data_IF_865340985203
#
_entry.id   IF_865340985203
#
_cell.length_a   1.000
_cell.length_b   1.000
_cell.length_c   1.000
_cell.angle_alpha   90.00
_cell.angle_beta   90.00
_cell.angle_gamma   90.00
#
_symmetry.space_group_name_H-M   'P 1'
#
loop_
_entity.id
_entity.type
_entity.pdbx_description
1 polymer ?
#
# COMPACT_ATOMS: atom_id res chain seq x y z
N UNK A 1 -15.73 -15.78 2.04
CA UNK A 1 -16.98 -16.56 1.60
C UNK A 1 -16.61 -17.43 -0.47
N UNK A 2 -16.43 -18.35 0.17
CA UNK A 2 -16.27 -19.41 -1.05
C UNK A 2 -17.43 -19.51 -2.16
N UNK A 3 -16.96 -18.75 -3.44
CA UNK A 3 -17.95 -18.78 -4.30
C UNK A 3 -18.98 -20.30 -4.93
N UNK A 4 -18.87 -21.44 -4.00
CA UNK A 4 -19.21 -22.97 -4.78
C UNK A 4 -20.29 -23.64 -4.00
N UNK A 5 -20.99 -22.24 -2.85
CA UNK A 5 -21.94 -23.27 -2.37
C UNK A 5 -23.46 -22.53 -2.34
N UNK A 6 -23.53 -21.92 -3.56
CA UNK A 6 -25.09 -21.90 -4.15
C UNK A 6 -25.99 -22.67 -3.98
N UNK A 7 -26.56 -22.91 -3.14
CA UNK A 7 -28.11 -24.26 -3.66
C UNK A 7 -28.90 -23.07 -4.01
N UNK A 8 -29.41 -22.92 -5.32
CA UNK A 8 -30.94 -22.78 -5.63
C UNK A 8 -31.51 -23.41 -5.02
N UNK A 9 -32.71 -22.15 -4.68
CA UNK A 9 -33.88 -23.14 -3.83
C UNK A 9 -34.43 -23.23 -4.91
N UNK A 10 -35.78 -24.26 -4.64
CA UNK A 10 -36.94 -23.85 -5.74
C UNK A 10 -38.08 -22.63 -5.85
N UNK A 11 -37.75 -21.70 -5.14
CA UNK A 11 -37.65 -20.40 -5.09
C UNK A 11 -37.27 -19.19 -6.11
N UNK A 12 -36.32 -19.75 -6.49
CA UNK A 12 -35.06 -18.60 -6.76
C UNK A 12 -34.16 -17.88 -5.97
N UNK A 13 -34.68 -17.90 -4.72
CA UNK A 13 -34.38 -17.27 -3.42
C UNK A 13 -32.52 -18.02 -3.02
N UNK A 14 -31.58 -17.08 -3.26
CA UNK A 14 -30.06 -17.48 -3.12
C UNK A 14 -30.15 -17.80 -1.71
N UNK A 15 -29.63 -18.92 -0.69
CA UNK A 15 -29.73 -19.12 0.35
C UNK A 15 -28.31 -19.13 0.45
N UNK A 16 -27.60 -18.07 1.02
CA UNK A 16 -26.08 -18.12 1.11
C UNK A 16 -26.36 -18.58 2.45
N UNK A 17 -26.10 -19.89 2.77
CA UNK A 17 -25.83 -20.64 4.46
C UNK A 17 -24.15 -19.69 5.24
N UNK A 18 -24.90 -18.90 6.27
CA UNK A 18 -23.61 -18.60 6.93
C UNK A 18 -22.51 -19.88 7.15
N UNK A 19 -20.99 -19.01 6.34
CA UNK A 19 -20.17 -20.52 7.31
C UNK A 19 -20.20 -20.86 8.43
N UNK A 20 -20.61 -22.23 8.58
CA UNK A 20 -20.18 -23.03 9.71
C UNK A 20 -19.54 -22.59 10.70
N UNK A 21 -18.25 -22.38 10.12
CA UNK A 21 -16.32 -22.36 10.28
C UNK A 21 -16.33 -20.64 9.56
N UNK A 22 -17.14 -19.43 10.23
CA UNK A 22 -16.28 -18.18 9.70
C UNK A 22 -14.29 -18.76 9.96
N UNK A 23 -13.88 -17.58 8.65
CA UNK A 23 -12.51 -17.37 8.90
C UNK A 23 -12.64 -15.56 8.56
N UNK A 24 -11.60 -15.18 9.14
CA UNK A 24 -11.51 -13.77 8.82
C UNK A 24 -11.12 -13.53 7.73
N UNK A 25 -11.18 -12.98 6.40
CA UNK A 25 -10.31 -12.45 5.35
C UNK A 25 -10.19 -11.19 4.86
N UNK A 26 -9.37 -10.41 3.96
CA UNK A 26 -9.39 -8.94 3.91
C UNK A 26 -10.70 -8.28 3.60
N UNK A 27 -11.36 -8.76 2.91
CA UNK A 27 -12.93 -8.44 2.21
C UNK A 27 -13.77 -8.09 3.40
N UNK A 28 -13.45 -9.28 4.27
CA UNK A 28 -14.39 -9.03 5.65
C UNK A 28 -14.46 -7.68 6.02
N UNK A 29 -13.81 -6.35 5.77
CA UNK A 29 -13.87 -5.74 6.61
C UNK A 29 -14.86 -4.43 6.19
N UNK A 30 -15.56 -4.84 4.31
CA UNK A 30 -16.74 -4.29 3.68
C UNK A 30 -17.58 -5.17 3.48
N UNK A 31 -17.58 -6.44 4.21
CA UNK A 31 -18.33 -7.52 4.10
C UNK A 31 -19.76 -7.59 4.72
N UNK A 32 -21.18 -6.96 5.05
CA UNK A 32 -22.30 -7.16 5.12
C UNK A 32 -22.75 -7.98 6.27
N UNK A 33 -22.26 -9.10 6.37
CA UNK A 33 -22.42 -10.10 7.29
C UNK A 33 -21.31 -10.33 8.28
N UNK A 34 -20.19 -9.24 8.28
CA UNK A 34 -18.84 -9.20 9.47
C UNK A 34 -19.64 -8.66 10.71
N UNK A 35 -20.49 -8.47 11.40
CA UNK A 35 -21.20 -8.17 12.15
C UNK A 35 -21.99 -9.66 12.99
N UNK A 36 -21.91 -10.63 11.89
CA UNK A 36 -22.00 -12.17 12.16
C UNK A 36 -21.36 -12.47 12.66
N UNK A 37 -20.30 -12.49 12.02
CA UNK A 37 -19.26 -13.42 12.19
C UNK A 37 -18.43 -13.12 13.07
N UNK A 38 -18.18 -11.86 13.34
CA UNK A 38 -17.13 -10.94 14.34
C UNK A 38 -17.26 -11.80 15.85
N UNK A 39 -18.51 -12.19 16.15
CA UNK A 39 -18.99 -12.34 17.20
C UNK A 39 -18.55 -13.94 17.28
N UNK A 40 -18.82 -14.35 16.50
CA UNK A 40 -18.16 -15.98 16.24
C UNK A 40 -16.92 -16.59 16.63
N UNK A 41 -15.76 -15.84 15.72
CA UNK A 41 -14.71 -15.83 15.41
C UNK A 41 -13.78 -15.00 16.77
N UNK A 42 -14.19 -13.88 17.47
CA UNK A 42 -13.80 -13.72 19.06
C UNK A 42 -13.95 -14.74 19.86
N UNK A 43 -15.27 -15.53 19.65
CA UNK A 43 -15.64 -16.46 20.91
C UNK A 43 -14.61 -17.81 20.94
N UNK A 44 -14.54 -18.32 19.69
CA UNK A 44 -13.55 -18.96 19.35
C UNK A 44 -11.88 -18.78 19.37
N UNK A 45 -11.66 -17.27 19.85
CA UNK A 45 -10.26 -16.76 19.97
C UNK A 45 -9.91 -17.29 18.24
N UNK A 46 -10.08 -17.20 17.47
CA UNK A 46 -9.97 -17.35 16.34
C UNK A 46 -8.49 -17.04 15.94
N UNK A 47 -7.36 -17.73 15.18
CA UNK A 47 -6.03 -17.15 14.47
C UNK A 47 -6.22 -16.24 13.15
N UNK A 48 -7.50 -16.52 12.34
CA UNK A 48 -7.70 -15.53 11.68
C UNK A 48 -8.09 -13.76 12.03
N UNK A 49 -8.27 -13.40 13.23
CA UNK A 49 -8.61 -12.20 13.60
C UNK A 49 -7.16 -11.40 13.62
N UNK A 50 -6.06 -12.37 13.73
CA UNK A 50 -4.61 -11.62 13.86
C UNK A 50 -4.37 -12.15 12.58
N UNK A 51 -4.24 -13.34 12.06
CA UNK A 51 -3.76 -13.80 10.83
C UNK A 51 -4.64 -13.73 9.67
N UNK A 52 -5.11 -12.73 8.80
CA UNK A 52 -6.59 -12.73 7.97
C UNK A 52 -5.90 -13.49 6.92
N UNK A 53 -7.33 -14.12 5.97
CA UNK A 53 -7.06 -14.83 4.63
C UNK A 53 -5.96 -16.37 5.18
N UNK A 54 -4.92 -16.30 4.17
CA UNK A 54 -3.64 -17.29 3.82
C UNK A 54 -2.91 -17.20 5.09
N UNK A 55 -2.88 -16.18 5.70
CA UNK A 55 -1.54 -16.43 6.49
C UNK A 55 -1.38 -16.89 7.95
N UNK A 56 -3.06 -17.63 8.57
CA UNK A 56 -3.20 -18.10 9.11
C UNK A 56 -3.48 -19.93 9.11
N UNK A 57 -3.16 -19.93 7.50
CA UNK A 57 -3.19 -21.50 7.44
C UNK A 57 -1.67 -22.40 7.93
N UNK A 58 -1.10 -21.55 7.67
CA UNK A 58 0.31 -21.86 7.90
C UNK A 58 0.59 -22.67 9.12
N UNK A 59 -0.57 -22.06 10.24
CA UNK A 59 -0.46 -22.15 11.56
C UNK A 59 -1.40 -22.99 11.54
N UNK A 60 -2.86 -23.17 11.40
CA UNK A 60 -3.51 -24.23 11.34
C UNK A 60 -3.08 -25.58 10.99
N UNK A 61 -2.39 -25.77 9.62
CA UNK A 61 -1.86 -27.26 9.72
C UNK A 61 -1.10 -27.52 10.60
N UNK A 62 -0.91 -27.29 11.49
CA UNK A 62 0.41 -27.23 12.70
C UNK A 62 -0.50 -27.58 14.02
N UNK A 63 -1.95 -27.56 14.12
CA UNK A 63 -2.53 -27.69 15.15
C UNK A 63 -3.16 -26.17 16.07
N UNK A 64 -2.07 -24.85 15.50
CA UNK A 64 -2.94 -24.13 15.98
C UNK A 64 -3.57 -23.28 15.47
N UNK A 65 -4.91 -22.63 16.13
CA UNK A 65 -6.12 -22.52 15.33
C UNK A 65 -6.88 -21.15 16.14
N UNK A 66 -5.86 -20.96 17.38
CA UNK A 66 -5.97 -19.93 18.09
C UNK A 66 -5.15 -18.73 18.44
N UNK A 67 -5.62 -17.65 18.93
CA UNK A 67 -4.61 -16.42 19.23
C UNK A 67 -3.78 -17.02 20.39
N UNK A 68 -4.58 -17.58 21.56
CA UNK A 68 -4.04 -17.79 22.51
C UNK A 68 -3.06 -19.32 22.55
N UNK A 69 -3.41 -20.11 21.45
CA UNK A 69 -2.27 -21.27 21.22
C UNK A 69 -1.22 -20.57 20.47
N UNK A 70 -1.30 -19.50 19.58
CA UNK A 70 -0.29 -19.13 19.08
C UNK A 70 0.65 -18.43 19.50
N UNK A 71 0.39 -17.84 20.98
CA UNK A 71 0.58 -17.08 22.04
C UNK A 71 1.62 -17.99 22.67
N UNK A 72 1.26 -19.05 22.50
CA UNK A 72 2.01 -20.00 23.97
C UNK A 72 2.92 -21.52 23.16
N UNK A 73 2.44 -21.75 22.27
CA UNK A 73 2.98 -22.85 20.96
C UNK A 73 4.21 -21.92 19.77
N UNK A 74 3.72 -21.12 19.43
CA UNK A 74 4.54 -20.60 18.29
C UNK A 74 6.03 -19.89 18.76
N UNK A 75 6.79 -19.54 18.08
CA UNK A 75 8.27 -18.95 18.05
C UNK A 75 8.13 -17.67 18.53
N UNK A 76 9.19 -17.22 18.80
CA UNK A 76 9.04 -16.00 19.81
C UNK A 76 8.62 -15.01 18.98
N UNK A 77 8.70 -14.58 18.05
CA UNK A 77 8.09 -13.36 17.32
C UNK A 77 7.08 -13.33 17.35
N UNK A 78 6.15 -14.48 16.63
CA UNK A 78 5.01 -14.54 16.28
C UNK A 78 3.75 -14.65 17.28
N UNK A 79 4.74 -15.51 18.50
CA UNK A 79 4.09 -15.16 19.67
C UNK A 79 3.78 -14.14 20.45
N UNK A 80 5.00 -13.05 20.02
CA UNK A 80 4.99 -11.50 20.92
C UNK A 80 4.08 -10.49 19.91
N UNK A 81 4.18 -11.01 18.86
CA UNK A 81 3.32 -10.53 17.83
C UNK A 81 1.55 -10.77 18.34
N UNK A 82 1.36 -11.65 19.09
CA UNK A 82 -0.64 -12.06 19.34
C UNK A 82 -0.57 -11.23 20.43
N UNK A 83 0.71 -11.74 21.07
CA UNK A 83 0.38 -10.89 22.99
C UNK A 83 0.55 -9.41 22.61
N UNK A 84 1.13 -8.55 21.52
CA UNK A 84 0.96 -7.28 21.26
C UNK A 84 -0.28 -6.86 20.55
N UNK A 85 -0.96 -7.67 19.81
CA UNK A 85 -2.36 -7.46 19.47
C UNK A 85 -3.25 -7.66 20.24
N UNK A 86 -3.29 -9.06 21.46
CA UNK A 86 -3.73 -8.99 22.60
C UNK A 86 -4.10 -7.33 23.45
N UNK A 87 -2.83 -6.70 23.38
CA UNK A 87 -2.74 -5.64 24.30
C UNK A 87 -3.23 -3.83 23.53
N UNK A 88 -3.49 -4.67 22.32
CA UNK A 88 -3.55 -3.03 21.53
C UNK A 88 -2.36 -2.39 20.95
N UNK A 89 -1.22 -3.28 20.96
CA UNK A 89 -0.12 -2.64 20.65
C UNK A 89 0.01 -2.73 18.95
N UNK A 90 0.14 -1.80 18.41
CA UNK A 90 0.27 -1.65 16.99
C UNK A 90 1.27 -2.45 16.15
N UNK A 91 2.37 -1.67 17.19
CA UNK A 91 3.50 -2.61 16.17
C UNK A 91 5.17 -3.03 17.26
N UNK A 92 5.56 -3.51 16.97
CA UNK A 92 7.08 -4.41 17.57
C UNK A 92 7.96 -3.76 16.90
N UNK A 93 9.00 -3.66 17.13
CA UNK A 93 10.19 -3.43 16.91
C UNK A 93 11.20 -4.86 16.93
N UNK A 94 11.77 -4.97 15.78
CA UNK A 94 12.59 -6.47 15.83
C UNK A 94 14.13 -5.90 16.22
N UNK A 95 14.97 -6.99 17.03
CA UNK A 95 16.22 -6.42 17.76
C UNK A 95 17.42 -6.22 16.17
N UNK A 96 16.76 -6.67 15.27
CA UNK A 96 18.15 -6.15 14.20
C UNK A 96 17.46 -5.37 13.30
N UNK A 97 16.99 -3.84 14.17
CA UNK A 97 16.37 -2.67 13.77
C UNK A 97 17.76 -2.04 12.80
N UNK A 98 17.55 -1.58 11.11
CA UNK A 98 18.11 -1.21 10.36
C UNK A 98 16.86 -0.18 9.73
N UNK A 99 17.41 1.40 9.95
CA UNK A 99 16.49 2.18 9.49
C UNK A 99 16.65 2.50 7.95
N UNK A 100 15.67 3.31 7.24
CA UNK A 100 16.23 3.33 5.99
C UNK A 100 17.32 4.79 5.90
N UNK A 101 18.66 4.44 4.90
CA UNK A 101 19.35 4.81 4.64
C UNK A 101 18.76 6.90 4.61
N UNK A 102 19.52 7.54 4.87
CA UNK A 102 19.50 8.95 5.08
C UNK A 102 20.33 9.75 3.94
N UNK A 103 19.94 10.59 3.53
CA UNK A 103 20.91 11.85 2.67
C UNK A 103 21.21 13.26 2.84
N UNK A 104 21.92 14.16 2.40
CA UNK A 104 21.29 15.70 2.81
C UNK A 104 20.34 15.84 2.08
N UNK A 105 20.31 15.81 0.69
CA UNK A 105 18.67 16.16 -0.12
C UNK A 105 18.04 14.96 -0.33
N UNK A 106 16.92 14.81 0.11
CA UNK A 106 15.85 13.88 0.62
C UNK A 106 14.70 14.43 -0.64
N UNK A 107 13.98 12.83 -1.32
CA UNK A 107 12.20 13.35 -1.78
C UNK A 107 11.89 12.35 -1.69
N UNK A 108 10.46 12.69 -1.36
CA UNK A 108 9.76 10.90 -1.22
C UNK A 108 8.78 11.57 -2.67
N UNK A 109 8.54 10.37 -3.68
CA UNK A 109 7.83 10.04 -4.25
C UNK A 109 6.83 8.82 -4.63
N UNK A 110 5.90 9.72 -4.73
CA UNK A 110 4.48 8.79 -4.91
C UNK A 110 3.67 8.78 -6.12
N UNK A 111 2.67 7.54 -6.77
CA UNK A 111 2.45 7.36 -7.86
C UNK A 111 1.26 7.08 -7.80
N UNK A 112 0.06 7.81 -8.61
CA UNK A 112 -1.63 7.49 -9.17
C UNK A 112 -1.26 6.53 -10.46
N UNK A 113 -2.06 5.35 -10.59
CA UNK A 113 -2.37 5.24 -12.27
C UNK A 113 -3.76 4.68 -12.31
N UNK A 114 -4.03 4.74 -13.63
CA UNK A 114 -5.68 4.15 -13.74
C UNK A 114 -5.60 3.20 -14.23
N UNK A 115 -5.62 2.06 -13.28
CA UNK A 115 -6.11 1.20 -13.75
C UNK A 115 -4.83 0.33 -14.17
N UNK A 116 -4.84 -0.48 -15.46
CA UNK A 116 -3.10 -0.91 -16.11
C UNK A 116 -3.22 -0.07 -17.30
N UNK A 117 -3.58 1.29 -17.18
CA UNK A 117 -3.60 2.23 -18.38
C UNK A 117 -2.28 2.64 -18.78
N UNK A 118 -1.90 3.46 -17.60
CA UNK A 118 -1.08 4.65 -17.64
C UNK A 118 -1.06 5.22 -16.28
N UNK A 119 -0.09 6.16 -15.67
CA UNK A 119 0.45 6.64 -14.40
C UNK A 119 -0.24 7.97 -14.39
N UNK A 120 -1.15 8.24 -13.87
CA UNK A 120 -2.13 10.06 -14.19
C UNK A 120 -1.33 11.23 -13.20
N UNK A 121 -0.43 10.77 -12.38
CA UNK A 121 -0.13 11.88 -11.34
C UNK A 121 1.39 10.83 -10.05
N UNK A 122 2.15 11.80 -10.76
CA UNK A 122 3.27 12.14 -9.38
C UNK A 122 3.56 13.13 -8.33
N UNK A 123 3.71 12.21 -7.39
CA UNK A 123 3.55 13.63 -6.21
C UNK A 123 5.28 13.11 -5.92
N UNK A 124 5.64 14.20 -5.47
CA UNK A 124 6.86 14.06 -4.91
C UNK A 124 6.95 15.66 -3.74
N UNK A 125 7.85 14.93 -2.45
CA UNK A 125 7.55 16.17 -1.11
C UNK A 125 9.13 15.97 -0.93
N UNK A 126 9.51 17.06 -0.93
CA UNK A 126 11.29 18.00 -0.95
C UNK A 126 11.39 18.09 0.88
N UNK A 127 10.30 17.70 1.74
CA UNK A 127 10.56 17.79 3.01
C UNK A 127 10.16 19.18 3.41
N UNK A 128 9.54 20.39 2.12
CA UNK A 128 9.40 21.15 2.13
C UNK A 128 7.61 21.48 1.78
N UNK A 129 7.85 21.28 0.43
CA UNK A 129 7.10 21.54 -0.42
C UNK A 129 6.71 19.88 -1.50
N UNK A 130 5.57 20.14 -1.42
CA UNK A 130 4.54 19.23 -2.49
C UNK A 130 4.49 19.44 -3.60
N UNK A 131 4.54 18.74 -4.37
CA UNK A 131 4.44 18.94 -6.29
C UNK A 131 4.07 17.81 -6.86
N UNK A 132 2.38 18.37 -7.15
CA UNK A 132 1.54 17.27 -7.87
C UNK A 132 2.64 17.11 -9.45
N UNK A 133 2.67 16.51 -10.71
CA UNK A 133 2.92 16.42 -11.50
C UNK A 133 1.67 15.34 -11.86
N UNK A 134 0.15 16.30 -12.64
CA UNK A 134 -0.64 15.34 -12.97
C UNK A 134 -1.10 15.94 -14.52
N UNK A 135 -1.99 14.77 -15.05
CA UNK A 135 -2.53 14.91 -16.57
C UNK A 135 -3.94 14.20 -16.11
N UNK A 136 -5.18 15.16 -16.61
CA UNK A 136 -6.31 14.79 -16.38
C UNK A 136 -6.44 14.26 -17.34
N UNK A 137 -6.36 14.28 -18.84
CA UNK A 137 -6.56 13.90 -19.72
C UNK A 137 -6.39 12.31 -20.09
N UNK A 138 -7.02 11.55 -21.45
CA UNK A 138 -6.26 9.96 -21.57
C UNK A 138 -4.92 9.86 -21.08
N UNK A 139 -4.88 8.87 -20.53
CA UNK A 139 -3.81 8.04 -20.10
C UNK A 139 -2.82 7.23 -21.43
N UNK A 140 -1.89 6.94 -21.59
CA UNK A 140 -1.63 6.14 -22.89
C UNK A 140 -1.18 7.11 -24.33
N UNK A 141 -1.25 8.07 -24.06
CA UNK A 141 -0.72 8.83 -25.00
C UNK A 141 -0.03 10.24 -24.45
N UNK A 142 0.14 11.46 -25.51
CA UNK A 142 1.10 12.39 -25.66
C UNK A 142 1.00 13.07 -23.81
N UNK A 143 -0.19 13.15 -23.54
CA UNK A 143 -0.28 14.30 -22.14
C UNK A 143 0.08 13.16 -21.05
N UNK A 144 0.27 12.09 -21.11
CA UNK A 144 1.25 10.99 -19.61
C UNK A 144 2.42 11.09 -20.51
N UNK A 145 3.02 11.05 -21.48
CA UNK A 145 4.31 11.42 -22.08
C UNK A 145 5.02 12.51 -20.89
N UNK A 146 4.07 13.64 -21.33
CA UNK A 146 4.66 15.25 -20.94
C UNK A 146 4.73 15.22 -19.50
N UNK A 147 3.50 14.40 -18.67
CA UNK A 147 3.68 14.43 -17.27
C UNK A 147 4.55 13.88 -16.86
N UNK A 148 5.06 12.48 -17.55
CA UNK A 148 5.76 11.74 -17.24
C UNK A 148 7.48 12.80 -17.00
N UNK A 149 7.89 13.18 -18.23
CA UNK A 149 8.51 13.62 -18.80
C UNK A 149 8.75 14.59 -17.68
N UNK A 150 8.05 15.52 -17.35
CA UNK A 150 8.42 16.66 -16.65
C UNK A 150 8.59 16.29 -14.97
N UNK A 151 7.82 15.17 -14.66
CA UNK A 151 8.40 15.06 -13.28
C UNK A 151 9.39 14.63 -13.20
N UNK A 152 10.22 13.37 -14.34
CA UNK A 152 11.60 12.92 -14.20
C UNK A 152 12.32 13.73 -14.60
N UNK A 153 12.37 14.94 -15.33
CA UNK A 153 12.86 15.85 -15.77
C UNK A 153 13.53 16.92 -14.45
N UNK A 154 12.15 16.51 -13.37
CA UNK A 154 12.79 18.16 -12.18
C UNK A 154 13.08 16.89 -11.34
N UNK A 155 13.00 16.17 -10.95
CA UNK A 155 13.55 14.89 -9.89
C UNK A 155 15.24 14.26 -10.60
N UNK A 156 15.29 13.88 -11.88
CA UNK A 156 16.97 14.23 -12.12
C UNK A 156 17.74 15.66 -11.85
N UNK A 157 17.42 17.07 -12.04
CA UNK A 157 17.30 18.09 -11.89
C UNK A 157 17.91 18.40 -10.39
N UNK A 158 16.95 17.76 -9.45
CA UNK A 158 17.32 17.92 -7.91
C UNK A 158 17.94 16.82 -7.55
N UNK A 159 18.24 15.67 -7.96
CA UNK A 159 19.75 14.85 -7.75
C UNK A 159 21.16 15.54 -8.37
N UNK A 160 20.91 16.22 -9.80
CA UNK A 160 22.04 16.61 -9.85
C UNK A 160 22.46 18.25 -9.72
N UNK A 161 21.86 18.91 -9.00
CA UNK A 161 22.22 19.77 -7.86
C UNK A 161 22.87 19.67 -6.74
N UNK A 162 21.91 18.40 -6.34
CA UNK A 162 22.58 18.11 -5.25
C UNK A 162 23.68 17.60 -5.51
N UNK A 163 24.27 16.77 -6.63
CA UNK A 163 25.98 16.17 -6.65
C UNK A 163 27.23 17.17 -7.00
N UNK A 164 26.04 18.49 -7.55
CA UNK A 164 26.86 19.47 -7.79
C UNK A 164 27.48 20.32 -6.82
N UNK A 165 26.33 20.28 -5.74
CA UNK A 165 27.23 20.91 -4.61
C UNK A 165 27.84 19.75 -3.79
N UNK A 166 27.91 18.92 -4.00
CA UNK A 166 28.83 17.29 -2.98
C UNK A 166 27.90 17.00 -2.10
N UNK A 167 26.52 17.21 -2.40
CA UNK A 167 25.74 16.64 -1.03
C UNK A 167 24.97 15.44 -1.90
N UNK A 168 24.91 14.48 -1.21
CA UNK A 168 23.93 12.85 -1.08
C UNK A 168 22.29 13.15 -1.76
N UNK A 169 22.24 12.47 -2.76
CA UNK A 169 20.53 12.60 -2.80
C UNK A 169 19.99 11.37 -2.46
N UNK A 170 18.69 11.37 -2.30
CA UNK A 170 18.04 10.28 -2.11
C UNK A 170 16.42 10.54 -2.82
N UNK A 171 15.56 9.45 -3.30
CA UNK A 171 14.56 9.66 -3.55
C UNK A 171 13.93 7.89 -2.78
N UNK A 172 12.71 8.46 -2.24
CA UNK A 172 11.91 6.94 -1.55
C UNK A 172 11.04 7.18 -1.55
N UNK A 173 10.27 5.48 -1.98
CA UNK A 173 8.88 5.50 -2.44
C UNK A 173 8.66 4.40 -1.00
N UNK A 174 7.30 3.95 -1.32
CA UNK A 174 6.98 3.04 -0.04
C UNK A 174 6.37 1.70 -0.51
N UNK A 175 6.75 0.76 -1.00
CA UNK A 175 6.46 -0.83 -1.37
C UNK A 175 6.60 -0.31 -3.31
N UNK A 176 7.98 -0.01 -3.33
CA UNK A 176 8.40 0.29 -4.74
C UNK A 176 7.87 -0.71 -5.79
N UNK A 177 7.01 -1.37 -5.76
CA UNK A 177 6.37 -2.23 -7.11
C UNK A 177 5.76 -1.59 -7.83
N UNK A 178 4.57 -1.02 -7.54
CA UNK A 178 4.07 0.22 -8.49
C UNK A 178 4.86 1.03 -9.04
N UNK A 179 5.70 2.37 -8.24
CA UNK A 179 6.36 2.65 -8.86
C UNK A 179 7.67 2.44 -10.06
N UNK A 180 7.97 1.30 -9.41
CA UNK A 180 9.25 0.66 -10.45
C UNK A 180 8.62 0.25 -11.39
N UNK A 181 7.48 -0.68 -11.64
CA UNK A 181 6.21 -0.74 -12.55
C UNK A 181 5.93 0.12 -13.48
N UNK A 182 5.66 1.41 -12.95
CA UNK A 182 4.93 2.72 -14.02
C UNK A 182 6.34 3.25 -14.72
N UNK A 183 7.41 3.66 -13.32
CA UNK A 183 8.53 4.25 -13.88
C UNK A 183 8.98 3.15 -15.33
N UNK A 184 9.41 2.23 -15.19
CA UNK A 184 9.87 1.30 -15.97
C UNK A 184 8.93 1.57 -17.53
N UNK A 185 7.79 1.04 -17.07
CA UNK A 185 6.50 0.94 -18.21
C UNK A 185 6.32 2.36 -18.92
N UNK A 186 6.27 3.45 -18.36
CA UNK A 186 6.52 5.03 -18.78
C UNK A 186 7.59 5.14 -19.77
N UNK A 187 8.60 4.54 -19.46
CA UNK A 187 9.75 5.57 -19.98
C UNK A 187 10.12 3.93 -21.41
N UNK A 188 9.54 2.99 -21.47
CA UNK A 188 9.54 1.93 -22.50
C UNK A 188 8.78 2.25 -23.48
N UNK A 189 7.80 2.69 -22.82
CA UNK A 189 6.34 3.26 -24.02
C UNK A 189 6.88 4.58 -24.68
N UNK A 190 7.02 5.76 -23.87
CA UNK A 190 7.34 6.99 -24.17
C UNK A 190 8.52 7.31 -24.92
N UNK A 191 8.80 7.90 -25.69
CA UNK A 191 10.68 8.35 -26.06
C UNK A 191 11.43 9.62 -25.40
N UNK A 192 10.54 10.49 -24.72
CA UNK A 192 10.70 11.64 -24.24
C UNK A 192 11.98 11.42 -23.13
N UNK A 193 12.02 10.25 -22.36
CA UNK A 193 12.40 10.08 -21.13
C UNK A 193 13.40 8.20 -21.51
N UNK A 194 14.98 8.52 -21.56
CA UNK A 194 15.74 7.07 -21.64
C UNK A 194 15.85 6.02 -20.77
N UNK A 195 14.98 5.02 -21.28
CA UNK A 195 14.86 4.05 -20.47
C UNK A 195 15.86 3.15 -19.57
N UNK A 196 16.96 3.64 -19.64
CA UNK A 196 18.41 3.02 -19.66
C UNK A 196 18.53 3.75 -18.66
N UNK A 197 18.34 5.14 -18.43
CA UNK A 197 18.43 5.95 -17.22
C UNK A 197 17.53 5.33 -16.23
N UNK A 198 16.93 5.33 -16.63
CA UNK A 198 15.26 4.94 -15.38
C UNK A 198 15.83 3.67 -14.78
N UNK A 199 16.11 2.69 -15.88
CA UNK A 199 16.37 1.27 -15.36
C UNK A 199 17.89 1.32 -14.42
N UNK A 200 18.68 2.42 -14.28
CA UNK A 200 20.03 2.63 -13.62
C UNK A 200 19.97 3.85 -12.41
N UNK A 201 18.69 4.61 -12.37
CA UNK A 201 18.18 5.25 -11.21
C UNK A 201 17.65 4.13 -10.23
N UNK A 202 16.77 3.20 -10.40
CA UNK A 202 15.95 2.04 -10.05
C UNK A 202 17.01 0.91 -9.34
N UNK A 203 17.91 1.03 -10.21
CA UNK A 203 18.99 0.07 -9.55
C UNK A 203 20.62 0.83 -8.86
N UNK A 204 20.30 1.80 -8.14
CA UNK A 204 20.92 2.52 -7.81
C UNK A 204 20.22 2.81 -6.17
N UNK A 205 21.74 2.92 -5.14
CA UNK A 205 21.80 3.74 -3.88
C UNK A 205 20.74 4.13 -3.40
N UNK A 206 20.31 5.38 -4.43
CA UNK A 206 19.48 6.68 -4.70
C UNK A 206 17.74 6.40 -4.76
N UNK A 207 17.68 5.10 -5.06
CA UNK A 207 16.03 4.59 -5.21
C UNK A 207 16.11 4.03 -3.85
N UNK A 208 15.35 4.55 -3.29
CA UNK A 208 15.05 3.64 -1.85
C UNK A 208 13.87 2.99 -1.55
N UNK A 209 13.54 1.91 -1.45
CA UNK A 209 12.06 1.47 -1.12
C UNK A 209 11.68 1.43 0.31
N UNK A 210 11.50 2.21 1.50
CA UNK A 210 11.18 2.19 2.27
C UNK A 210 10.52 1.11 3.01
N UNK A 211 9.55 0.58 2.82
CA UNK A 211 8.78 -0.80 2.97
C UNK A 211 9.78 -1.64 3.03
N UNK A 212 10.55 -2.14 2.36
CA UNK A 212 11.69 -2.91 2.62
C UNK A 212 12.75 -3.09 3.92
N UNK A 213 12.62 -1.78 4.38
CA UNK A 213 13.21 -0.91 5.68
C UNK A 213 12.30 -1.30 6.63
N UNK A 214 11.57 -1.11 6.67
CA UNK A 214 10.56 -1.25 7.65
C UNK A 214 10.05 -2.66 8.07
N UNK A 215 9.86 -3.26 6.62
CA UNK A 215 9.46 -5.17 7.11
C UNK A 215 10.57 -5.56 7.58
N UNK A 216 12.19 -4.96 7.71
CA UNK A 216 12.86 -5.80 8.52
C UNK A 216 12.88 -5.08 9.62
N UNK A 217 12.52 -3.99 9.66
CA UNK A 217 12.97 -3.56 11.27
C UNK A 217 11.53 -3.77 12.41
N UNK A 218 10.45 -3.50 12.00
CA UNK A 218 9.28 -3.84 12.66
C UNK A 218 8.45 -5.11 12.18
N UNK A 219 7.34 -5.52 12.89
CA UNK A 219 6.36 -6.33 12.57
C UNK A 219 5.07 -5.77 13.44
N UNK A 220 3.93 -5.76 12.19
CA UNK A 220 2.61 -4.36 12.52
C UNK A 220 1.10 -5.66 13.07
N UNK A 221 0.62 -5.59 14.11
CA UNK A 221 -0.42 -6.40 14.32
C UNK A 221 -1.48 -6.16 13.47
N UNK A 222 -1.81 -5.04 12.92
CA UNK A 222 -2.91 -5.04 11.54
C UNK A 222 -1.70 -4.53 10.10
N UNK A 223 -0.66 -5.50 9.84
CA UNK A 223 -0.06 -5.12 8.94
C UNK A 223 0.97 -3.63 8.76
N UNK A 224 1.47 -3.41 7.56
CA UNK A 224 2.73 -2.28 7.55
C UNK A 224 2.58 -1.54 6.79
N UNK A 225 1.06 -1.87 6.20
CA UNK A 225 0.83 -0.42 5.30
C UNK A 225 0.81 1.24 5.67
N UNK A 226 0.91 2.07 4.94
CA UNK A 226 1.02 3.58 5.26
C UNK A 226 -0.04 4.05 6.23
N UNK A 227 -1.43 3.80 5.89
CA UNK A 227 -2.44 4.08 6.39
C UNK A 227 -2.28 3.29 7.88
N UNK A 228 -1.95 2.24 8.02
CA UNK A 228 -1.33 1.26 9.46
C UNK A 228 -0.76 2.27 10.22
N UNK A 229 0.55 2.68 9.35
CA UNK A 229 1.87 3.14 10.09
C UNK A 229 1.73 4.76 10.52
N UNK A 230 1.11 5.78 9.46
CA UNK A 230 0.79 7.16 9.74
C UNK A 230 0.33 7.61 11.43
N UNK A 231 -1.28 7.06 11.46
CA UNK A 231 -1.79 7.45 13.32
C UNK A 231 -0.54 6.85 14.00
N UNK A 232 0.39 5.88 14.02
CA UNK A 232 1.01 5.29 14.81
C UNK A 232 2.21 6.13 15.25
N UNK A 233 2.75 7.23 13.86
CA UNK A 233 3.67 8.05 14.11
C UNK A 233 3.25 9.99 14.19
N UNK A 234 1.68 9.81 14.67
CA UNK A 234 1.24 10.98 14.62
C UNK A 234 0.97 11.84 13.05
N UNK A 235 0.74 10.86 12.17
CA UNK A 235 0.27 11.30 10.59
C UNK A 235 -1.39 11.39 10.46
N UNK A 236 -1.54 11.84 10.17
CA UNK A 236 -3.49 11.70 10.15
C UNK A 236 -3.57 12.65 8.61
N UNK A 237 -4.40 11.87 7.59
CA UNK A 237 -4.66 11.60 6.22
C UNK A 237 -5.73 13.02 6.46
N UNK A 238 -5.82 13.96 5.88
CA UNK A 238 -7.21 14.60 6.03
C UNK A 238 -8.46 14.20 5.01
N UNK A 239 -8.48 13.15 4.24
CA UNK A 239 -9.25 12.65 3.46
C UNK A 239 -9.23 10.72 3.61
N UNK A 240 -9.60 10.58 5.08
CA UNK A 240 -9.42 9.41 5.17
C UNK A 240 -10.50 8.18 4.51
N UNK A 241 -11.15 8.80 3.97
CA UNK A 241 -12.40 8.20 2.80
C UNK A 241 -11.20 7.47 1.42
N UNK A 242 -10.60 8.37 1.44
CA UNK A 242 -10.02 7.73 0.03
C UNK A 242 -9.25 6.58 -0.17
N UNK A 243 -9.28 5.81 -1.03
CA UNK A 243 -9.02 4.43 -0.92
C UNK A 243 -8.25 3.88 -2.77
N UNK A 244 -7.68 2.72 -2.93
CA UNK A 244 -7.51 2.67 -4.54
C UNK A 244 -9.00 2.62 -5.70
N UNK A 245 -10.09 1.92 -4.79
CA UNK A 245 -11.59 2.00 -5.23
C UNK A 245 -11.50 3.14 -5.68
N UNK A 246 -11.98 4.29 -4.87
CA UNK A 246 -12.27 5.30 -5.06
C UNK A 246 -11.26 6.47 -5.43
N UNK A 247 -9.84 6.36 -5.25
CA UNK A 247 -9.18 6.47 -6.65
C UNK A 247 -9.47 6.83 -8.15
N UNK A 248 -10.00 5.48 -8.35
CA UNK A 248 -10.44 5.69 -9.89
C UNK A 248 -11.81 6.20 -10.41
N UNK A 249 -12.87 6.45 -9.04
CA UNK A 249 -14.16 6.95 -9.37
C UNK A 249 -13.98 8.34 -9.56
N UNK A 250 -12.98 8.80 -8.67
CA UNK A 250 -12.38 10.37 -8.49
C UNK A 250 -11.55 10.95 -9.61
N UNK A 251 -11.01 9.94 -10.03
CA UNK A 251 -9.89 10.22 -11.29
C UNK A 251 -11.25 10.24 -13.42
N UNK A 252 -11.95 9.40 -12.52
CA UNK A 252 -13.34 9.47 -13.54
C UNK A 252 -13.81 10.65 -13.91
N UNK A 253 -14.25 11.57 -12.55
CA UNK A 253 -14.76 12.56 -12.28
C UNK A 253 -13.51 13.71 -12.68
N UNK A 254 -12.86 13.93 -12.52
CA UNK A 254 -11.66 14.64 -12.55
C UNK A 254 -11.19 14.88 -13.99
N UNK A 255 -11.25 13.60 -15.16
CA UNK A 255 -11.35 13.66 -16.53
C UNK A 255 -12.39 14.47 -17.08
N UNK A 256 -13.55 14.76 -16.59
CA UNK A 256 -14.07 15.33 -16.82
C UNK A 256 -14.65 16.76 -16.75
N UNK A 257 -13.85 17.08 -15.95
CA UNK A 257 -13.46 18.48 -15.16
C UNK A 257 -14.08 18.83 -13.91
N UNK A 258 -14.38 17.90 -13.34
CA UNK A 258 -14.60 18.13 -11.99
C UNK A 258 -13.52 18.31 -11.09
N UNK A 259 -13.72 19.52 -10.96
CA UNK A 259 -12.77 20.37 -9.81
C UNK A 259 -12.42 19.56 -8.23
N UNK A 260 -13.89 19.53 -7.70
CA UNK A 260 -13.48 18.90 -6.37
C UNK A 260 -12.74 17.34 -6.33
N UNK A 261 -13.11 16.78 -7.52
CA UNK A 261 -12.35 15.58 -7.19
C UNK A 261 -10.68 15.56 -7.77
N UNK A 262 -10.38 16.56 -8.54
CA UNK A 262 -8.91 17.05 -9.15
C UNK A 262 -8.23 17.17 -8.08
N UNK A 263 -8.94 18.10 -6.72
CA UNK A 263 -8.19 18.99 -5.62
C UNK A 263 -7.91 17.50 -4.69
N UNK A 264 -9.27 16.88 -4.27
CA UNK A 264 -9.13 15.56 -3.59
C UNK A 264 -7.97 14.70 -3.98
N UNK A 265 -7.84 14.46 -5.58
CA UNK A 265 -6.50 13.68 -5.49
C UNK A 265 -5.07 13.95 -5.49
N UNK A 266 -5.43 15.66 -5.79
CA UNK A 266 -3.84 15.94 -5.48
C UNK A 266 -4.01 16.08 -3.88
N UNK A 267 -4.48 15.96 -3.06
CA UNK A 267 -4.50 15.93 -1.51
C UNK A 267 -4.03 14.64 -0.58
N UNK A 268 -4.61 13.49 -1.98
CA UNK A 268 -4.87 12.26 -1.48
C UNK A 268 -2.87 11.74 -1.23
#
# INVERSE_FOLDING_TARGET
>A
CEPERYTESLLGALLVPLPTEPKRLKQCATCRFWPLCEPRLVELDDISLLLPGGRGDYWRERGIHTVQQLIDEAPPEPAALARAWRAGIPILRRSDFTPAPRADVEVDVDMEAYLDQGAYLWGTFDGTDYRAFATWDEVGGDAEEENFAAFWSWLMARRDEAHAEGKTFRAYCYAAGGENHWLRSSAKRFASVDAGEVAAFIASDEWVDVFAHVRRSIVGTDGLGLKVLGPVVGFAWEDDDVDGERSVALRRAARFGDQAARDMLLRY
#
